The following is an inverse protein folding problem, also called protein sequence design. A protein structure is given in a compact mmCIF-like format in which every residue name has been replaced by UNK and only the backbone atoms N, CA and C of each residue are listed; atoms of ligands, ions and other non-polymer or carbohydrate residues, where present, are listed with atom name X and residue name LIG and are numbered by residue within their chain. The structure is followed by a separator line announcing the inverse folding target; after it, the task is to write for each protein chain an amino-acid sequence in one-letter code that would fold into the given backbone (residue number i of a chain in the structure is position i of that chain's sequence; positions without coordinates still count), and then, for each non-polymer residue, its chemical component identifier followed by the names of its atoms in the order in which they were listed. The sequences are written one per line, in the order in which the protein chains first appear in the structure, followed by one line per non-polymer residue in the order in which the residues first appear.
data_IF_609934409797
#
_entry.id   IF_609934409797
#
_cell.length_a   1.000
_cell.length_b   1.000
_cell.length_c   1.000
_cell.angle_alpha   90.00
_cell.angle_beta   90.00
_cell.angle_gamma   90.00
#
_symmetry.space_group_name_H-M   'P 1'
#
loop_
_entity.id
_entity.type
_entity.pdbx_description
1 polymer ?
#
# COMPACT_ATOMS: atom_id res chain seq x y z
N UNK A 1 0.76 -13.30 9.77
CA UNK A 1 1.20 -12.38 9.83
C UNK A 1 1.96 -11.38 8.84
N UNK A 2 2.07 -10.42 9.07
CA UNK A 2 2.92 -9.65 7.80
C UNK A 2 4.30 -8.38 8.52
N UNK A 3 5.00 -9.16 8.29
CA UNK A 3 6.32 -8.50 9.03
C UNK A 3 7.01 -7.76 8.58
N UNK A 4 7.08 -7.30 6.96
CA UNK A 4 7.82 -6.37 6.17
C UNK A 4 6.59 -5.97 4.98
N UNK A 5 6.97 -4.91 4.83
CA UNK A 5 6.58 -4.50 3.16
C UNK A 5 7.72 -3.64 2.35
N UNK A 6 7.62 -3.92 1.50
CA UNK A 6 9.17 -3.07 0.46
C UNK A 6 8.10 -2.78 -0.65
N UNK A 7 8.66 -1.64 -1.09
CA UNK A 7 7.53 -1.04 -2.58
C UNK A 7 8.76 -0.16 -2.66
N UNK A 8 8.51 -0.63 -4.18
CA UNK A 8 9.59 -0.02 -5.35
C UNK A 8 8.76 0.65 -6.55
N UNK A 9 8.56 2.15 -6.98
CA UNK A 9 8.31 2.58 -8.16
C UNK A 9 6.07 2.64 -7.39
N UNK A 10 5.92 3.03 -6.64
CA UNK A 10 4.70 2.59 -5.92
C UNK A 10 4.22 4.06 -5.73
N UNK A 11 3.15 4.44 -6.71
CA UNK A 11 2.91 6.25 -6.38
C UNK A 11 3.61 6.93 -5.71
N UNK A 12 3.64 7.97 -4.55
CA UNK A 12 4.65 9.05 -4.78
C UNK A 12 5.61 8.11 -3.66
N UNK A 13 5.91 6.61 -3.29
CA UNK A 13 7.11 5.97 -3.25
C UNK A 13 8.05 5.40 -4.08
N UNK A 14 9.22 6.48 -4.53
CA UNK A 14 10.12 5.85 -4.92
C UNK A 14 10.63 4.46 -4.45
N UNK A 15 11.11 4.01 -3.88
CA UNK A 15 11.29 3.03 -2.59
C UNK A 15 10.71 3.52 -1.38
N UNK A 16 10.44 2.38 -0.59
CA UNK A 16 10.07 2.04 0.94
C UNK A 16 10.67 0.61 0.98
N UNK A 17 11.15 0.30 2.49
CA UNK A 17 11.36 -0.41 3.20
C UNK A 17 11.01 -0.72 4.35
N UNK A 18 9.80 -1.23 5.37
CA UNK A 18 9.23 -0.86 6.19
C UNK A 18 8.80 -2.06 7.05
N UNK A 19 10.08 -2.55 8.34
CA UNK A 19 9.59 -3.59 9.29
C UNK A 19 8.14 -3.25 9.79
N UNK A 20 7.69 -4.36 10.18
CA UNK A 20 6.11 -4.17 10.62
C UNK A 20 6.01 -4.66 12.29
N UNK A 21 5.19 -4.21 13.46
CA UNK A 21 4.94 -4.78 14.21
C UNK A 21 3.70 -5.60 14.11
N UNK A 22 3.25 -5.80 15.48
CA UNK A 22 2.16 -6.25 15.95
C UNK A 22 1.14 -4.65 15.56
N UNK A 23 1.25 -3.70 15.95
CA UNK A 23 0.59 -2.24 15.82
C UNK A 23 1.89 -1.17 15.19
N UNK A 24 1.46 -0.73 14.57
CA UNK A 24 1.96 -0.01 13.78
C UNK A 24 1.33 2.01 13.58
N UNK A 25 2.11 2.41 14.20
CA UNK A 25 1.23 4.17 13.70
C UNK A 25 1.82 4.73 12.75
N UNK A 26 0.99 5.04 12.19
CA UNK A 26 1.59 5.86 10.93
C UNK A 26 1.46 7.79 10.64
N UNK A 27 2.22 7.78 10.91
CA UNK A 27 2.25 9.92 11.66
C UNK A 27 3.46 10.33 10.40
N UNK A 28 2.70 11.91 10.39
CA UNK A 28 3.52 12.29 9.72
C UNK A 28 2.74 13.82 8.86
N UNK A 29 3.52 14.51 7.97
CA UNK A 29 2.46 15.89 7.21
C UNK A 29 1.42 15.34 6.13
N UNK A 30 0.60 16.18 5.94
CA UNK A 30 -0.35 15.92 4.99
C UNK A 30 0.42 15.76 3.55
N UNK A 31 0.33 15.18 2.77
CA UNK A 31 0.59 14.83 1.33
C UNK A 31 1.92 13.83 1.52
N UNK A 32 2.91 13.52 2.99
CA UNK A 32 3.82 12.64 2.97
C UNK A 32 3.51 10.90 2.75
N UNK A 33 3.10 10.75 1.72
CA UNK A 33 2.43 9.25 1.31
C UNK A 33 1.79 8.54 2.04
N UNK A 34 1.15 8.87 3.31
CA UNK A 34 0.36 7.47 4.06
C UNK A 34 -0.26 7.33 3.43
N UNK A 35 -1.38 8.15 2.63
CA UNK A 35 -2.98 7.67 1.89
C UNK A 35 -2.13 6.50 0.95
N UNK A 36 -1.08 7.01 0.64
CA UNK A 36 -0.63 5.71 -0.48
C UNK A 36 0.02 4.33 0.06
N UNK A 37 0.89 4.50 1.38
CA UNK A 37 0.98 3.29 2.14
C UNK A 37 -0.27 2.33 2.48
N UNK A 38 -1.48 3.03 2.97
CA UNK A 38 -2.46 1.94 3.10
C UNK A 38 -3.21 1.66 1.75
N UNK A 39 -3.05 2.47 0.06
CA UNK A 39 -3.42 1.79 -0.49
C UNK A 39 -2.41 0.56 -1.33
N UNK A 40 -1.25 0.72 -1.18
CA UNK A 40 -0.40 -0.59 -1.29
C UNK A 40 -1.01 -1.31 -0.40
N UNK A 41 -1.37 -1.33 0.67
CA UNK A 41 -1.81 -2.53 1.50
C UNK A 41 -3.15 -3.31 0.84
N UNK A 42 -3.93 -2.16 0.65
CA UNK A 42 -5.50 -2.77 0.68
C UNK A 42 -4.95 -3.17 -1.00
N UNK A 43 -4.22 -3.03 -1.64
CA UNK A 43 -3.94 -3.56 -3.24
C UNK A 43 -3.58 -5.19 -2.86
N UNK A 44 -2.30 -5.40 -2.04
CA UNK A 44 -1.94 -6.30 -1.42
C UNK A 44 -3.11 -7.48 -0.87
N UNK A 45 -3.34 -7.23 -0.22
CA UNK A 45 -4.58 -7.84 0.52
C UNK A 45 -5.77 -8.05 -0.34
N UNK A 46 -5.96 -7.42 -1.30
CA UNK A 46 -7.05 -8.01 -2.30
C UNK A 46 -6.68 -8.72 -3.72
N UNK A 47 -5.26 -8.53 -3.84
CA UNK A 47 -4.40 -9.68 -4.55
C UNK A 47 -4.53 -10.71 -4.37
N UNK A 48 -4.13 -11.19 -2.52
CA UNK A 48 -4.09 -12.36 -1.99
C UNK A 48 -5.39 -13.03 -2.38
N UNK A 49 -6.41 -12.31 -1.63
CA UNK A 49 -7.46 -12.75 -1.53
C UNK A 49 -8.30 -12.73 -2.31
N UNK A 50 -8.22 -12.51 -3.77
CA UNK A 50 -8.88 -12.91 -5.25
C UNK A 50 -8.02 -12.27 -5.77
N UNK A 51 -7.56 -13.07 -7.44
CA UNK A 51 -6.44 -12.42 -8.12
C UNK A 51 -7.54 -11.94 -8.90
N UNK A 52 -7.82 -10.48 -8.97
CA UNK A 52 -8.54 -9.61 -9.85
C UNK A 52 -7.45 -8.77 -11.13
N UNK A 53 -7.61 -8.76 -12.18
CA UNK A 53 -6.96 -8.04 -13.15
C UNK A 53 -6.71 -6.52 -12.25
N UNK A 54 -5.19 -6.07 -12.45
CA UNK A 54 -4.86 -5.13 -12.42
C UNK A 54 -5.70 -3.94 -12.28
N UNK A 55 -6.15 -4.02 -13.90
CA UNK A 55 -6.87 -2.98 -14.14
C UNK A 55 -8.14 -2.53 -13.41
N UNK A 56 -9.02 -3.85 -12.93
CA UNK A 56 -10.25 -3.28 -12.10
C UNK A 56 -9.68 -2.58 -10.74
N UNK A 57 -8.27 -2.72 -10.38
CA UNK A 57 -8.28 -1.78 -9.39
C UNK A 57 -8.39 -0.08 -9.60
N UNK A 58 -7.45 0.06 -10.49
CA UNK A 58 -7.42 1.76 -10.81
C UNK A 58 -9.07 2.13 -11.33
N UNK A 59 -9.88 1.30 -12.38
CA UNK A 59 -11.23 1.64 -12.10
C UNK A 59 -11.97 2.31 -10.87
N UNK A 60 -11.86 1.66 -9.80
CA UNK A 60 -12.41 1.96 -8.28
C UNK A 60 -11.63 2.88 -7.46
N UNK A 61 -10.35 2.79 -7.43
CA UNK A 61 -9.79 4.14 -6.77
C UNK A 61 -9.40 5.22 -7.24
N UNK A 62 -10.49 5.70 -8.91
CA UNK A 62 -9.74 7.19 -9.36
C UNK A 62 -11.51 6.92 -10.08
N UNK A 63 -12.39 6.96 -9.44
CA UNK A 63 -13.95 6.94 -9.71
C UNK A 63 -14.58 7.89 -8.58
#
# INVERSE_FOLDING_TARGET
MIRRIRLRNFLSFPELNLPLRSTNVLVGPNRSGKSNLLVALRFLLRALAAPQPAWAWFKRCWS
#
